data_IF_552235087323
#
_entry.id   IF_552235087323
#
_cell.length_a   1.000
_cell.length_b   1.000
_cell.length_c   1.000
_cell.angle_alpha   90.00
_cell.angle_beta   90.00
_cell.angle_gamma   90.00
#
_symmetry.space_group_name_H-M   'P 1'
#
loop_
_entity.id
_entity.type
_entity.pdbx_description
1 polymer ?
#
# COMPACT_ATOMS: atom_id res chain seq x y z
N UNK A 1 -16.31 -2.51 -14.98
CA UNK A 1 -15.18 -2.68 -14.44
C UNK A 1 -15.06 -3.92 -13.47
N UNK A 2 -14.15 -4.32 -13.71
CA UNK A 2 -13.52 -5.81 -12.94
C UNK A 2 -12.68 -5.20 -11.47
N UNK A 3 -13.84 -5.41 -10.10
CA UNK A 3 -13.19 -5.07 -8.97
C UNK A 3 -12.19 -5.72 -9.10
N UNK A 4 -10.91 -5.95 -9.12
CA UNK A 4 -9.55 -6.71 -8.11
C UNK A 4 -9.49 -7.18 -7.09
N UNK A 5 -10.24 -6.66 -5.95
CA UNK A 5 -10.41 -6.21 -4.51
C UNK A 5 -11.87 -6.31 -4.21
N UNK A 6 -12.49 -6.78 -3.63
CA UNK A 6 -13.69 -6.84 -2.42
C UNK A 6 -13.91 -6.97 -1.56
N UNK A 7 -13.98 -6.41 -0.82
CA UNK A 7 -14.02 -6.29 1.19
C UNK A 7 -15.77 -6.67 1.50
N UNK A 8 -16.19 -7.73 1.72
CA UNK A 8 -17.91 -7.60 2.36
C UNK A 8 -17.61 -7.88 3.57
N UNK A 9 -18.35 -6.88 4.63
CA UNK A 9 -19.05 -6.73 5.87
C UNK A 9 -17.42 -7.21 6.82
N UNK A 10 -16.62 -6.56 6.24
CA UNK A 10 -15.15 -6.64 7.02
C UNK A 10 -15.14 -6.22 8.29
N UNK A 11 -15.30 -6.70 9.52
CA UNK A 11 -14.72 -6.96 10.75
C UNK A 11 -13.77 -6.98 11.06
N UNK A 12 -13.10 -6.21 12.00
CA UNK A 12 -11.14 -6.34 12.21
C UNK A 12 -11.31 -6.13 13.67
N UNK A 13 -11.02 -6.91 14.75
CA UNK A 13 -10.78 -7.40 16.38
C UNK A 13 -9.62 -7.27 16.77
N UNK A 14 -9.03 -6.60 18.05
CA UNK A 14 -7.50 -6.66 18.91
C UNK A 14 -8.32 -7.26 20.11
N UNK A 15 -8.33 -8.06 20.41
CA UNK A 15 -9.06 -8.84 21.82
C UNK A 15 -10.63 -7.86 21.53
N UNK A 16 -10.77 -7.32 22.68
CA UNK A 16 -12.55 -6.99 22.88
C UNK A 16 -12.54 -5.46 22.40
N UNK A 17 -11.40 -4.75 21.38
CA UNK A 17 -11.58 -3.53 20.45
C UNK A 17 -12.05 -3.92 19.34
N UNK A 18 -13.14 -3.24 18.44
CA UNK A 18 -13.69 -3.48 17.61
C UNK A 18 -13.34 -2.50 16.52
N UNK A 19 -12.10 -2.69 16.11
CA UNK A 19 -11.00 -1.35 15.47
C UNK A 19 -11.74 -1.38 13.81
N UNK A 20 -12.84 -2.15 13.50
CA UNK A 20 -13.16 -1.63 11.85
C UNK A 20 -14.68 -2.24 11.81
N UNK A 21 -15.25 -2.11 11.22
CA UNK A 21 -16.75 -2.14 11.41
C UNK A 21 -17.46 -2.52 10.21
N UNK A 22 -18.09 -3.41 9.37
CA UNK A 22 -18.88 -3.82 8.55
C UNK A 22 -18.06 -3.39 7.32
N UNK A 23 -16.89 -2.93 6.76
CA UNK A 23 -16.56 -2.48 5.85
C UNK A 23 -16.89 -3.33 4.75
N UNK A 24 -17.60 -2.60 3.83
CA UNK A 24 -17.66 -2.55 2.30
C UNK A 24 -17.00 -2.03 1.10
N UNK A 25 -15.99 -3.01 0.35
CA UNK A 25 -15.16 -1.89 -0.22
C UNK A 25 -15.05 -2.26 -1.33
N UNK A 26 -15.12 -1.98 -2.44
CA UNK A 26 -14.29 -2.19 -4.13
C UNK A 26 -13.23 -1.60 -4.69
N UNK A 27 -12.07 -2.44 -4.97
CA UNK A 27 -10.84 -1.76 -5.31
C UNK A 27 -10.95 -1.84 -7.28
N UNK A 28 -11.19 -0.98 -7.94
CA UNK A 28 -10.99 -1.38 -9.22
C UNK A 28 -9.42 -1.56 -9.85
N UNK A 29 -9.16 -2.82 -10.84
CA UNK A 29 -7.90 -3.04 -11.18
C UNK A 29 -7.14 -1.79 -12.10
N UNK A 30 -6.10 -1.36 -11.94
CA UNK A 30 -5.53 -0.47 -12.51
C UNK A 30 -5.89 0.80 -11.96
N UNK A 31 -6.00 1.20 -10.79
CA UNK A 31 -6.82 2.49 -10.18
C UNK A 31 -5.56 2.74 -8.67
N UNK A 32 -5.73 3.84 -8.24
CA UNK A 32 -5.24 4.40 -7.39
C UNK A 32 -6.49 4.49 -6.36
N UNK A 33 -6.48 3.55 -5.23
CA UNK A 33 -7.62 3.95 -4.19
C UNK A 33 -6.88 4.60 -2.51
N UNK A 34 -7.24 5.79 -2.02
CA UNK A 34 -6.46 6.16 -0.98
C UNK A 34 -7.86 6.03 0.06
N UNK A 35 -7.20 5.67 0.97
CA UNK A 35 -8.23 5.77 2.54
C UNK A 35 -7.73 7.04 3.34
N UNK A 36 -8.65 7.92 3.78
CA UNK A 36 -8.54 9.01 4.22
C UNK A 36 -9.41 8.82 5.96
N UNK A 37 -9.11 9.75 6.28
CA UNK A 37 -9.65 9.88 7.83
C UNK A 37 -8.51 10.45 8.97
N UNK A 38 -9.07 10.41 10.30
CA UNK A 38 -8.48 11.02 11.20
C UNK A 38 -7.59 10.06 11.84
N UNK A 39 -6.46 10.35 12.24
CA UNK A 39 -5.60 9.61 13.14
C UNK A 39 -6.22 8.29 13.96
N UNK A 40 -5.84 7.05 14.11
CA UNK A 40 -6.76 6.13 14.82
C UNK A 40 -8.00 5.07 14.24
N UNK A 41 -8.44 5.94 13.56
CA UNK A 41 -10.17 5.90 12.36
C UNK A 41 -9.96 4.24 11.90
N UNK A 42 -9.17 3.17 12.12
CA UNK A 42 -8.86 2.23 11.42
C UNK A 42 -8.66 1.74 10.25
N UNK A 43 -7.86 2.72 8.94
CA UNK A 43 -7.29 2.91 7.91
C UNK A 43 -6.23 1.78 7.19
N UNK A 44 -5.24 2.13 8.41
CA UNK A 44 -3.64 1.09 8.51
C UNK A 44 -4.53 -0.38 8.96
N UNK A 45 -5.34 -0.42 9.60
CA UNK A 45 -5.87 -1.72 10.27
C UNK A 45 -6.79 -2.64 9.02
N UNK A 46 -7.44 -2.23 8.13
CA UNK A 46 -8.28 -2.16 7.22
C UNK A 46 -7.23 -2.90 5.77
N UNK A 47 -6.03 -1.97 6.01
CA UNK A 47 -4.97 -1.95 4.56
C UNK A 47 -4.12 -3.64 5.21
N UNK A 48 -3.94 -3.55 6.44
CA UNK A 48 -3.26 -4.68 6.68
C UNK A 48 -3.81 -5.99 6.85
N UNK A 49 -5.23 -5.85 6.96
CA UNK A 49 -6.09 -7.02 6.29
C UNK A 49 -6.05 -7.54 4.81
N UNK A 50 -5.79 -6.34 3.95
CA UNK A 50 -5.92 -7.06 2.83
C UNK A 50 -4.29 -7.55 1.94
N UNK A 51 -3.19 -7.54 2.94
CA UNK A 51 -2.15 -8.75 2.84
C UNK A 51 -1.90 -10.00 4.11
N UNK A 52 -2.96 -10.02 5.02
CA UNK A 52 -3.22 -10.61 6.41
C UNK A 52 -1.97 -10.50 6.98
N UNK A 53 -1.53 -9.62 7.22
CA UNK A 53 -0.65 -8.81 8.50
C UNK A 53 -1.16 -8.63 9.60
N UNK A 54 -2.57 -8.92 9.93
CA UNK A 54 -3.36 -9.34 11.23
C UNK A 54 -2.77 -10.71 11.41
N UNK A 55 -2.79 -12.20 11.00
CA UNK A 55 -1.98 -13.06 11.27
C UNK A 55 -0.70 -13.67 12.14
N UNK A 56 -0.19 -12.50 12.19
CA UNK A 56 0.89 -12.17 12.94
C UNK A 56 1.25 -11.29 14.41
N UNK A 57 -0.44 -10.95 14.35
CA UNK A 57 -0.58 -10.25 15.07
C UNK A 57 -1.65 -11.15 16.87
N UNK A 58 -0.86 -11.40 17.56
CA UNK A 58 -1.43 -11.85 18.84
C UNK A 58 -3.02 -10.96 19.46
N UNK A 59 -4.37 -12.22 19.23
CA UNK A 59 -5.30 -11.61 19.77
C UNK A 59 -6.35 -10.43 18.75
N UNK A 60 -5.85 -10.27 17.25
CA UNK A 60 -6.19 -9.80 16.16
C UNK A 60 -7.21 -11.06 15.56
N UNK A 61 -8.53 -10.49 14.87
CA UNK A 61 -9.38 -11.77 14.26
C UNK A 61 -10.08 -10.71 13.35
N UNK A 62 -9.80 -11.55 12.07
CA UNK A 62 -10.56 -10.70 10.80
C UNK A 62 -11.31 -11.90 10.67
N UNK A 63 -12.68 -10.99 10.44
CA UNK A 63 -14.23 -11.63 9.75
C UNK A 63 -14.74 -11.17 8.93
N UNK A 64 -15.85 -11.41 8.10
CA UNK A 64 -16.59 -10.77 6.60
C UNK A 64 -15.51 -11.76 5.85
N UNK A 65 -15.78 -11.01 4.14
CA UNK A 65 -14.77 -11.86 3.67
C UNK A 65 -13.73 -10.57 2.42
N UNK A 66 -12.44 -11.06 2.36
CA UNK A 66 -11.90 -10.31 1.18
C UNK A 66 -11.77 -11.35 0.18
N UNK A 67 -11.87 -10.78 -0.92
CA UNK A 67 -11.70 -11.35 -2.05
C UNK A 67 -10.35 -10.84 -2.84
N UNK A 68 -9.44 -11.34 -3.36
CA UNK A 68 -8.70 -10.90 -4.48
C UNK A 68 -8.82 -11.80 -6.39
N UNK A 69 -9.16 -10.70 -6.98
CA UNK A 69 -9.31 -11.80 -8.66
C UNK A 69 -10.36 -13.19 -7.80
N UNK A 70 -11.40 -12.41 -7.05
CA UNK A 70 -12.69 -13.68 -6.97
C UNK A 70 -12.32 -14.48 -6.02
N UNK A 71 -11.33 -14.77 -5.47
CA UNK A 71 -10.50 -16.22 -4.13
C UNK A 71 -11.05 -15.37 -2.97
N UNK A 72 -11.10 -15.98 -2.16
CA UNK A 72 -11.31 -15.33 -0.66
C UNK A 72 -9.62 -15.65 -0.09
N UNK A 73 -9.20 -14.48 0.45
CA UNK A 73 -7.53 -14.66 0.81
C UNK A 73 -7.60 -15.33 2.27
N UNK A 74 -8.71 -15.52 3.01
CA UNK A 74 -8.87 -16.05 4.47
C UNK A 74 -9.55 -17.43 4.60
N UNK A 75 -9.87 -17.70 3.29
CA UNK A 75 -9.97 -19.35 2.89
C UNK A 75 -9.06 -20.31 3.23
N UNK A 76 -9.60 -21.33 4.38
CA UNK A 76 -8.78 -22.71 4.52
C UNK A 76 -7.95 -23.28 3.26
N UNK A 77 -6.69 -23.09 4.05
CA UNK A 77 -5.76 -23.79 3.12
C UNK A 77 -4.82 -22.50 2.13
N UNK A 78 -5.33 -21.50 2.20
CA UNK A 78 -4.62 -20.31 0.95
C UNK A 78 -3.49 -19.70 2.10
N UNK A 79 -2.25 -20.28 1.12
CA UNK A 79 -0.84 -19.91 1.92
C UNK A 79 -0.82 -18.46 1.90
N UNK A 80 -0.66 -17.94 3.55
CA UNK A 80 -0.08 -16.30 3.25
C UNK A 80 1.25 -15.77 2.93
N UNK A 81 2.28 -16.93 2.75
CA UNK A 81 3.50 -16.30 1.70
C UNK A 81 2.69 -16.05 0.75
N UNK A 82 2.77 -16.76 -0.16
CA UNK A 82 1.60 -16.42 -1.87
C UNK A 82 1.00 -15.54 -1.66
N UNK A 83 0.37 -15.39 -0.56
CA UNK A 83 -1.00 -14.26 -0.69
C UNK A 83 -0.24 -12.87 -0.63
N UNK A 84 0.84 -12.92 0.27
CA UNK A 84 1.78 -11.41 0.60
C UNK A 84 2.63 -11.12 -0.85
N UNK A 85 3.23 -11.97 -1.57
CA UNK A 85 3.62 -11.75 -3.27
C UNK A 85 2.51 -11.60 -3.66
N UNK A 86 1.43 -11.83 -4.08
CA UNK A 86 0.36 -10.99 -4.78
C UNK A 86 -0.02 -9.41 -4.07
N UNK A 87 0.05 -9.24 -2.59
CA UNK A 87 -0.25 -8.65 -1.98
C UNK A 87 0.95 -7.87 -1.94
N UNK A 88 2.13 -6.57 -2.38
CA UNK A 88 3.00 -6.17 -2.03
C UNK A 88 2.69 -5.14 -0.65
N UNK A 89 3.68 -4.94 0.34
CA UNK A 89 3.55 -3.44 1.36
C UNK A 89 4.25 -2.47 1.14
N UNK A 90 4.38 -1.52 1.12
CA UNK A 90 5.18 -0.47 1.59
C UNK A 90 5.01 0.34 2.91
N UNK A 91 5.72 0.43 4.11
CA UNK A 91 5.75 1.21 5.37
C UNK A 91 5.68 2.80 5.42
N UNK A 92 5.04 3.21 6.26
CA UNK A 92 5.32 4.64 6.57
C UNK A 92 6.56 4.64 7.11
N UNK A 93 7.11 3.70 7.42
CA UNK A 93 9.03 3.84 8.03
C UNK A 93 9.61 3.52 6.82
N UNK A 94 10.39 3.91 6.03
CA UNK A 94 11.26 3.17 5.18
C UNK A 94 11.77 1.58 5.89
N UNK A 95 12.13 1.03 5.36
CA UNK A 95 12.48 -0.85 6.23
C UNK A 95 13.40 -1.38 5.20
N UNK A 96 14.24 -1.01 4.82
CA UNK A 96 15.09 -1.16 3.89
C UNK A 96 16.69 -2.49 4.81
N UNK A 97 16.75 -3.39 4.39
CA UNK A 97 17.31 -4.43 5.20
C UNK A 97 18.88 -3.98 5.36
N UNK A 98 18.98 -3.81 6.33
CA UNK A 98 20.52 -2.57 6.88
C UNK A 98 21.19 -3.64 6.57
N UNK A 99 21.36 -4.80 6.58
CA UNK A 99 22.83 -5.41 6.59
C UNK A 99 23.10 -5.79 5.16
N UNK A 100 22.46 -5.63 3.82
CA UNK A 100 22.01 -5.98 2.52
C UNK A 100 22.03 -4.62 1.67
N UNK A 101 22.83 -4.89 0.26
CA UNK A 101 23.19 -4.36 -0.17
C UNK A 101 21.75 -3.55 -1.28
N UNK A 102 22.07 -2.40 -1.83
CA UNK A 102 20.58 -1.73 -2.38
C UNK A 102 20.28 -3.31 -3.20
N UNK A 103 21.18 -3.95 -4.38
CA UNK A 103 20.76 -4.78 -4.93
C UNK A 103 19.99 -6.00 -4.27
N UNK A 104 20.38 -6.28 -3.04
CA UNK A 104 20.00 -7.57 -2.48
C UNK A 104 18.30 -6.89 -1.88
N UNK A 105 18.62 -5.96 -1.42
CA UNK A 105 17.40 -5.64 -0.75
C UNK A 105 16.42 -5.79 -1.87
N UNK A 106 16.02 -5.15 -3.42
CA UNK A 106 15.53 -5.42 -4.20
C UNK A 106 15.27 -7.10 -4.89
N UNK A 107 16.40 -7.45 -4.62
CA UNK A 107 16.09 -9.01 -5.17
C UNK A 107 15.62 -10.04 -4.22
N UNK A 108 15.22 -9.41 -3.24
CA UNK A 108 15.40 -10.42 -1.49
C UNK A 108 14.46 -11.28 -1.53
N UNK A 109 13.04 -10.92 -1.86
CA UNK A 109 12.29 -11.81 -2.12
C UNK A 109 12.00 -13.00 -3.55
N UNK A 110 13.01 -12.96 -4.73
CA UNK A 110 12.83 -13.69 -5.80
C UNK A 110 14.28 -14.71 -4.92
N UNK A 111 15.16 -14.33 -4.60
CA UNK A 111 16.17 -15.39 -3.73
C UNK A 111 15.52 -16.07 -2.49
N UNK A 112 14.67 -15.36 -2.29
CA UNK A 112 14.01 -16.58 -0.71
C UNK A 112 12.66 -17.39 -1.56
N UNK A 113 12.83 -16.87 -2.77
CA UNK A 113 11.77 -17.95 -3.56
C UNK A 113 12.16 -18.84 -4.28
N UNK A 114 13.66 -18.89 -4.77
CA UNK A 114 14.81 -19.70 -4.83
C UNK A 114 15.26 -19.22 -6.16
N UNK A 115 15.30 -18.14 -6.99
CA UNK A 115 15.58 -17.96 -7.92
C UNK A 115 17.11 -17.14 -7.85
N UNK A 116 17.82 -18.20 -8.80
CA UNK A 116 19.30 -17.97 -8.29
C UNK A 116 19.81 -17.48 -9.80
N UNK A 117 19.62 -17.36 -10.83
CA UNK A 117 19.74 -17.05 -12.18
C UNK A 117 20.45 -15.16 -11.95
N UNK A 118 21.47 -14.75 -11.77
CA UNK A 118 22.33 -13.83 -11.37
C UNK A 118 21.70 -12.49 -12.75
N UNK A 119 21.74 -13.29 -13.99
CA UNK A 119 22.07 -12.40 -14.74
C UNK A 119 20.17 -11.71 -15.08
N UNK A 120 19.12 -12.74 -14.65
CA UNK A 120 17.21 -12.48 -14.56
C UNK A 120 17.39 -11.86 -13.16
N UNK A 121 18.31 -11.84 -12.20
CA UNK A 121 18.21 -10.85 -11.03
C UNK A 121 18.51 -9.23 -11.29
N UNK A 122 19.46 -9.47 -12.06
CA UNK A 122 20.08 -8.10 -12.60
C UNK A 122 18.75 -7.52 -13.41
N UNK A 123 18.38 -7.94 -14.47
CA UNK A 123 17.44 -7.33 -15.16
C UNK A 123 16.33 -7.25 -14.15
N UNK A 124 15.78 -7.96 -13.39
CA UNK A 124 14.48 -7.47 -12.44
C UNK A 124 15.28 -6.67 -11.44
N UNK A 125 15.91 -6.34 -11.14
CA UNK A 125 16.39 -5.00 -10.14
C UNK A 125 16.22 -3.99 -10.96
N UNK A 126 17.45 -4.16 -12.13
CA UNK A 126 16.91 -2.92 -12.87
C UNK A 126 15.73 -2.06 -13.04
N UNK A 127 14.77 -3.02 -13.50
CA UNK A 127 13.60 -2.65 -14.04
C UNK A 127 12.61 -2.31 -12.28
N UNK A 128 12.88 -2.80 -12.04
CA UNK A 128 12.41 -2.31 -10.20
C UNK A 128 12.85 -1.17 -9.92
N UNK A 129 13.73 -0.85 -9.89
CA UNK A 129 14.61 0.29 -9.49
C UNK A 129 14.28 1.72 -10.18
N UNK A 130 14.32 1.36 -11.96
CA UNK A 130 13.78 2.01 -12.78
C UNK A 130 11.93 2.50 -12.48
N UNK A 131 11.35 1.17 -11.97
CA UNK A 131 10.45 1.18 -12.10
C UNK A 131 9.79 2.18 -10.17
N UNK A 132 10.72 2.30 -9.67
CA UNK A 132 10.31 3.22 -8.15
C UNK A 132 11.52 4.73 -8.56
N UNK A 133 11.71 5.09 -9.86
CA UNK A 133 12.54 6.09 -9.96
C UNK A 133 13.66 6.54 -9.28
N UNK A 134 14.57 5.25 -9.16
CA UNK A 134 15.57 5.20 -8.09
C UNK A 134 16.77 4.65 -8.84
N UNK A 135 16.60 4.29 -10.18
CA UNK A 135 17.94 3.32 -11.05
C UNK A 135 18.92 4.50 -11.22
N UNK A 136 18.60 5.37 -11.53
CA UNK A 136 19.84 6.62 -12.21
C UNK A 136 20.73 7.32 -10.97
N UNK A 137 20.10 6.80 -9.36
CA UNK A 137 20.97 7.50 -8.42
C UNK A 137 21.43 6.64 -7.63
N UNK A 138 20.90 5.08 -8.35
CA UNK A 138 22.21 3.80 -7.31
C UNK A 138 22.70 3.08 -8.08
N UNK A 139 22.59 3.14 -9.54
CA UNK A 139 23.81 1.97 -10.61
C UNK A 139 24.63 1.77 -10.69
N UNK A 140 25.41 2.89 -9.96
CA UNK A 140 27.00 2.67 -10.12
C UNK A 140 27.23 2.12 -8.58
N UNK A 141 26.28 2.37 -7.42
CA UNK A 141 26.41 1.63 -6.42
C UNK A 141 25.57 0.71 -5.83
N UNK A 142 25.10 -0.01 -6.64
CA UNK A 142 24.32 -1.43 -6.34
C UNK A 142 24.62 -2.25 -5.28
N UNK A 143 26.44 -2.57 -5.44
CA UNK A 143 26.50 -3.32 -3.94
C UNK A 143 26.77 -2.76 -2.97
N UNK A 144 26.58 -1.37 -2.80
CA UNK A 144 26.45 -0.68 -1.05
C UNK A 144 25.45 -0.89 -0.27
N UNK A 145 25.41 -0.92 0.91
CA UNK A 145 24.50 -0.99 2.06
C UNK A 145 23.74 0.26 1.75
N UNK A 146 22.32 -0.59 1.84
CA UNK A 146 21.20 0.28 1.55
C UNK A 146 21.01 1.63 2.61
N UNK A 147 21.63 1.64 4.15
CA UNK A 147 22.13 2.26 5.08
C UNK A 147 22.43 3.31 4.88
N UNK A 148 23.34 3.66 3.77
CA UNK A 148 24.10 4.65 3.11
C UNK A 148 22.66 5.73 2.31
N UNK A 149 21.87 5.57 1.81
CA UNK A 149 20.44 6.18 1.27
C UNK A 149 20.09 7.07 2.06
N UNK A 150 19.42 8.16 1.28
CA UNK A 150 18.41 9.00 1.93
C UNK A 150 17.20 8.62 2.00
N UNK A 151 16.11 9.10 3.27
CA UNK A 151 15.33 8.63 3.25
C UNK A 151 14.24 8.67 2.45
N UNK A 152 14.42 9.21 1.48
CA UNK A 152 13.46 8.99 0.23
C UNK A 152 14.19 7.78 -0.45
N UNK A 153 15.27 8.00 -0.64
CA UNK A 153 15.96 6.78 -1.71
C UNK A 153 15.44 5.41 -1.23
N UNK A 154 15.57 5.32 0.28
CA UNK A 154 15.85 4.44 1.40
C UNK A 154 13.48 3.85 0.84
N UNK A 155 13.03 4.62 1.06
CA UNK A 155 11.18 4.45 0.37
C UNK A 155 11.13 4.10 -0.61
N UNK A 156 11.81 4.84 -1.73
CA UNK A 156 11.80 3.92 -2.87
C UNK A 156 12.79 2.64 -3.68
N UNK A 157 13.61 3.09 -2.48
CA UNK A 157 14.38 1.21 -2.67
C UNK A 157 13.33 -0.16 -2.06
N UNK A 158 12.35 0.52 -1.22
CA UNK A 158 11.26 -0.34 0.05
C UNK A 158 10.19 -0.78 -1.46
N UNK A 159 9.59 0.53 -2.20
CA UNK A 159 8.52 0.00 -3.70
C UNK A 159 9.79 -0.59 -4.04
N UNK A 160 10.62 -0.49 -4.51
CA UNK A 160 11.32 -1.01 -5.77
C UNK A 160 11.06 -2.93 -5.16
N UNK A 161 12.09 -3.08 -4.42
CA UNK A 161 11.86 -4.12 -3.51
C UNK A 161 10.35 -5.03 -3.55
N UNK A 162 9.91 -3.98 -3.25
CA UNK A 162 7.80 -4.85 -3.39
C UNK A 162 7.31 -5.25 -4.66
N UNK A 163 7.99 -3.72 -6.09
CA UNK A 163 7.70 -4.01 -7.44
C UNK A 163 8.52 -5.61 -8.03
N UNK A 164 9.60 -5.68 -7.73
CA UNK A 164 10.40 -7.00 -8.05
C UNK A 164 9.62 -8.26 -7.99
N UNK A 165 8.64 -9.03 -7.01
CA UNK A 165 7.32 -10.04 -7.09
C UNK A 165 6.45 -10.03 -8.03
N UNK A 166 6.17 -8.73 -8.72
CA UNK A 166 4.70 -8.37 -9.53
C UNK A 166 3.57 -8.34 -8.84
N UNK A 167 3.79 -7.32 -8.23
CA UNK A 167 2.48 -7.95 -7.17
C UNK A 167 1.16 -7.27 -7.65
N UNK A 168 -0.02 -8.11 -7.87
CA UNK A 168 -1.55 -7.31 -8.16
C UNK A 168 -1.83 -6.03 -7.96
N UNK A 169 -1.37 -5.88 -6.07
CA UNK A 169 -1.63 -4.82 -5.93
C UNK A 169 -0.79 -4.38 -5.09
N UNK A 170 -0.50 -2.90 -4.54
CA UNK A 170 0.89 -2.62 -3.81
C UNK A 170 -0.02 -1.67 -3.03
N UNK A 171 0.19 -2.37 -1.41
CA UNK A 171 -0.83 -1.37 -0.58
C UNK A 171 0.34 -0.37 0.15
N UNK A 172 0.11 0.70 0.21
CA UNK A 172 1.20 1.82 0.64
C UNK A 172 0.67 2.85 1.94
N UNK A 173 1.19 2.68 3.22
CA UNK A 173 0.45 2.93 4.55
C UNK A 173 1.60 4.19 5.20
N UNK A 174 0.80 5.68 4.76
CA UNK A 174 1.41 6.74 4.56
C UNK A 174 2.99 6.94 3.96
N UNK A 175 3.34 6.57 2.90
CA UNK A 175 4.78 6.07 2.28
C UNK A 175 5.47 7.55 2.38
N UNK A 176 4.76 8.49 2.51
CA UNK A 176 5.39 9.96 2.42
C UNK A 176 5.52 11.18 3.69
N UNK A 177 4.94 9.94 4.47
CA UNK A 177 4.86 11.09 5.78
C UNK A 177 6.07 11.76 7.00
N UNK A 178 7.69 10.97 6.20
CA UNK A 178 8.69 11.37 6.71
C UNK A 178 9.68 11.58 6.03
N UNK A 179 8.83 11.99 4.75
CA UNK A 179 10.06 12.70 3.49
C UNK A 179 9.85 14.32 3.60
N UNK A 180 10.41 14.49 2.68
CA UNK A 180 10.93 15.94 2.37
C UNK A 180 10.01 15.91 0.86
N UNK A 181 9.31 17.62 1.08
CA UNK A 181 8.15 17.67 0.06
C UNK A 181 9.03 17.33 -1.51
N UNK A 182 10.31 17.52 -2.07
CA UNK A 182 10.91 16.68 -3.09
C UNK A 182 10.87 15.23 -3.34
N UNK A 183 11.20 14.53 -2.82
CA UNK A 183 11.05 13.01 -2.01
C UNK A 183 9.45 12.99 -2.61
N UNK A 184 8.56 13.57 -1.78
CA UNK A 184 7.27 13.02 -1.67
C UNK A 184 6.76 13.10 -2.73
N UNK A 185 6.53 14.52 -3.72
CA UNK A 185 6.60 14.98 -5.37
C UNK A 185 7.08 13.43 -5.98
N UNK A 186 8.47 13.16 -5.74
CA UNK A 186 8.47 11.56 -6.99
C UNK A 186 8.02 10.66 -6.56
N UNK A 187 7.31 10.40 -5.19
CA UNK A 187 6.75 9.48 -5.16
C UNK A 187 5.28 9.41 -5.60
N UNK A 188 4.38 10.92 -5.59
CA UNK A 188 3.35 11.12 -6.52
C UNK A 188 3.37 10.66 -7.56
N UNK A 189 4.44 11.34 -8.51
CA UNK A 189 4.60 10.88 -10.02
C UNK A 189 4.80 9.30 -10.56
N UNK A 190 5.46 9.24 -9.32
CA UNK A 190 5.73 7.81 -9.43
C UNK A 190 3.97 6.77 -9.31
N UNK A 191 3.59 7.23 -8.78
CA UNK A 191 1.98 6.21 -8.56
C UNK A 191 1.12 6.42 -9.60
N UNK A 192 1.78 7.66 -10.38
CA UNK A 192 0.58 7.77 -11.72
C UNK A 192 1.02 6.52 -12.92
N UNK A 193 2.61 6.68 -12.73
CA UNK A 193 3.14 5.84 -13.60
C UNK A 193 2.71 3.90 -13.35
N UNK A 194 2.79 3.92 -11.70
CA UNK A 194 2.51 2.05 -10.63
C UNK A 194 1.45 2.09 -11.54
N UNK A 195 0.55 2.26 -11.32
CA UNK A 195 -0.99 1.91 -11.85
C UNK A 195 -1.44 1.64 -13.00
N UNK A 196 -0.39 2.02 -13.78
CA UNK A 196 -0.84 1.15 -15.06
C UNK A 196 -0.28 -0.08 -15.29
N UNK A 197 0.61 -0.68 -13.75
CA UNK A 197 1.11 -2.22 -13.88
C UNK A 197 0.75 -2.79 -12.99
N UNK A 198 0.33 -2.45 -11.47
CA UNK A 198 -0.17 -2.93 -10.45
C UNK A 198 -1.23 -1.64 -10.12
N UNK A 199 -2.35 -2.27 -9.16
CA UNK A 199 -3.51 -1.78 -8.36
C UNK A 199 -2.82 -1.00 -6.77
N UNK A 200 -3.00 0.20 -6.98
CA UNK A 200 -2.56 0.99 -5.33
C UNK A 200 -3.90 0.61 -4.09
N UNK A 201 -3.62 0.70 -3.48
CA UNK A 201 -4.38 1.32 -2.05
C UNK A 201 -3.24 2.00 -1.16
N UNK A 202 -3.64 2.86 -0.68
CA UNK A 202 -2.88 4.12 -0.34
C UNK A 202 -3.47 4.76 0.89
N UNK A 203 -3.06 4.75 2.48
CA UNK A 203 -3.40 5.26 3.64
C UNK A 203 -2.52 6.56 3.31
N UNK A 204 -3.51 7.74 3.38
CA UNK A 204 -2.64 9.17 3.67
C UNK A 204 -3.87 10.08 4.72
N UNK A 205 -2.90 10.87 5.68
CA UNK A 205 -3.75 11.83 6.22
C UNK A 205 -3.63 13.55 5.82
N UNK A 206 -2.74 13.46 4.40
CA UNK A 206 -2.64 14.40 3.42
C UNK A 206 -4.28 14.35 2.39
N UNK A 207 -4.51 15.16 3.06
CA UNK A 207 -5.89 15.40 1.79
C UNK A 207 -5.43 15.85 0.22
N UNK A 208 -4.29 16.37 0.09
CA UNK A 208 -3.98 17.30 -1.42
C UNK A 208 -3.17 16.05 -1.95
N UNK A 209 -2.70 15.17 -1.53
CA UNK A 209 -2.42 13.97 -2.05
C UNK A 209 -3.01 13.39 -2.47
N UNK A 210 -4.03 12.89 -1.46
CA UNK A 210 -5.47 11.83 -2.17
C UNK A 210 -5.49 12.47 -2.93
N UNK A 211 -6.62 13.75 -2.95
CA UNK A 211 -7.36 14.55 -4.04
C UNK A 211 -6.26 14.57 -5.72
N UNK A 212 -4.83 14.32 -5.38
CA UNK A 212 -3.66 14.46 -6.41
C UNK A 212 -3.78 12.94 -6.98
N UNK A 213 -3.32 12.05 -6.54
CA UNK A 213 -2.97 10.58 -6.78
C UNK A 213 -4.00 9.91 -6.87
N UNK A 214 -5.11 9.87 -6.80
CA UNK A 214 -6.18 8.94 -6.19
C UNK A 214 -7.28 8.85 -7.53
N UNK A 215 -7.61 7.73 -7.92
CA UNK A 215 -8.96 7.61 -8.53
C UNK A 215 -10.43 7.52 -7.72
N UNK A 216 -10.23 6.84 -6.66
CA UNK A 216 -11.29 6.92 -5.91
C UNK A 216 -10.85 7.21 -4.37
N UNK A 217 -11.73 7.62 -3.56
CA UNK A 217 -11.16 7.78 -1.85
C UNK A 217 -12.41 7.09 -1.15
N UNK A 218 -11.69 6.65 0.07
CA UNK A 218 -12.47 6.15 0.74
C UNK A 218 -12.24 6.77 2.42
N UNK A 219 -13.61 7.52 2.63
CA UNK A 219 -13.23 8.03 4.02
C UNK A 219 -13.56 7.52 5.38
N UNK A 220 -12.82 7.33 6.14
CA UNK A 220 -12.63 6.02 7.43
C UNK A 220 -13.37 7.38 8.33
N UNK A 221 -13.84 6.47 9.62
CA UNK A 221 -14.07 7.49 10.36
C UNK A 221 -14.96 6.16 11.79
N UNK A 222 -14.16 6.18 12.87
CA UNK A 222 -14.13 5.51 14.00
C UNK A 222 -14.55 3.88 13.70
N UNK A 223 -13.67 3.60 12.70
CA UNK A 223 -13.68 2.21 12.37
C UNK A 223 -14.98 1.77 11.15
N UNK A 224 -15.29 2.56 11.19
CA UNK A 224 -16.83 2.39 10.05
C UNK A 224 -16.29 3.37 8.09
N UNK A 225 -16.71 2.84 7.70
CA UNK A 225 -16.22 3.31 5.86
C UNK A 225 -17.43 4.35 6.06
N UNK A 226 -17.77 5.60 6.22
CA UNK A 226 -18.45 6.37 6.15
C UNK A 226 -19.23 6.81 4.65
N UNK A 227 -17.70 7.09 3.83
CA UNK A 227 -18.31 7.21 2.86
C UNK A 227 -16.86 6.90 1.20
N UNK A 228 -17.23 6.49 -0.09
CA UNK A 228 -16.61 6.06 -0.76
C UNK A 228 -16.80 6.17 -2.54
N UNK A 229 -16.17 6.60 -3.13
CA UNK A 229 -16.38 6.95 -4.41
C UNK A 229 -15.41 7.92 -5.31
N UNK A 230 -15.52 8.33 -6.52
CA UNK A 230 -14.61 9.20 -7.10
C UNK A 230 -13.82 10.44 -6.67
N UNK A 231 -12.80 10.42 -5.97
CA UNK A 231 -11.92 11.44 -5.36
C UNK A 231 -12.49 12.77 -6.08
N UNK A 232 -12.80 13.54 -7.01
CA UNK A 232 -13.66 14.46 -7.24
C UNK A 232 -14.70 14.65 -6.86
N UNK A 233 -15.48 13.63 -6.50
CA UNK A 233 -16.87 14.04 -5.89
C UNK A 233 -16.74 13.52 -4.51
N UNK A 234 -15.45 13.00 -3.44
CA UNK A 234 -15.46 13.20 -2.17
C UNK A 234 -15.22 14.33 -1.66
N UNK A 235 -14.19 14.98 -2.87
CA UNK A 235 -13.65 16.36 -2.01
C UNK A 235 -14.02 17.68 -3.04
N UNK A 236 -15.29 17.51 -3.70
CA UNK A 236 -16.32 18.74 -4.31
C UNK A 236 -17.39 18.50 -3.98
N UNK A 237 -17.95 17.07 -3.84
CA UNK A 237 -19.29 17.45 -3.69
C UNK A 237 -20.10 16.24 -2.21
N UNK A 238 -19.41 16.39 -1.18
CA UNK A 238 -19.01 14.66 -0.41
C UNK A 238 -21.14 14.74 -0.59
N UNK A 239 -21.54 13.51 -0.13
CA UNK A 239 -22.60 12.76 0.17
C UNK A 239 -22.84 13.26 1.56
N UNK A 240 -21.84 12.58 2.26
CA UNK A 240 -22.14 12.66 3.90
C UNK A 240 -21.90 13.82 4.69
N UNK A 241 -22.26 14.45 5.52
CA UNK A 241 -21.96 15.82 6.39
C UNK A 241 -20.41 15.48 7.11
N UNK A 242 -20.18 14.12 7.35
CA UNK A 242 -19.03 14.37 8.39
C UNK A 242 -18.18 14.00 7.06
N UNK A 243 -18.39 13.83 6.12
CA UNK A 243 -17.12 13.45 4.68
C UNK A 243 -16.65 15.38 4.46
N UNK A 244 -17.91 16.08 4.22
CA UNK A 244 -17.53 17.79 3.84
C UNK A 244 -17.04 18.43 5.26
N UNK A 245 -17.37 17.55 6.60
CA UNK A 245 -16.85 18.03 7.59
C UNK A 245 -15.03 18.22 7.63
N UNK A 246 -14.51 16.85 7.57
CA UNK A 246 -13.73 16.18 7.44
C UNK A 246 -12.40 17.02 6.03
N UNK A 247 -13.16 17.04 5.10
CA UNK A 247 -11.97 17.85 3.81
C UNK A 247 -12.54 19.23 3.51
N UNK A 248 -13.29 19.63 4.39
CA UNK A 248 -13.12 21.34 4.51
C UNK A 248 -12.09 21.65 6.21
N UNK A 249 -11.77 20.84 6.74
CA UNK A 249 -10.81 20.63 7.69
C UNK A 249 -11.40 21.54 9.03
N UNK A 250 -13.48 21.27 9.09
CA UNK A 250 -14.16 21.70 10.49
C UNK A 250 -14.38 20.52 11.14
N UNK A 251 -13.66 20.00 10.84
CA UNK A 251 -13.56 18.43 11.87
C UNK A 251 -12.80 18.49 13.02
N UNK A 252 -12.87 19.05 14.12
CA UNK A 252 -12.72 19.21 15.72
C UNK A 252 -13.57 19.06 16.86
#
# INVERSE_FOLDING_TARGET
MTHLLSAQDVNIYYGDKHAVKNVNLDVTQGSVNALIGPSGCGKTTFLRAINRMHDLTPGARVTGTILLDGENIYRPGVDPVNMRRRVGMVFQKPNPFPTMSVFDNVVSGLKLAGMRDGKKLMEIAERSLRGAALWEEVKDRLKTPATGLSGGQQQRLCIARALAVEPEILLMDEPTSALDPASTAKIEDLMTDLKKVTTIVIVTHNMHQAARVSDTTSFFLNGDLVEHGQTAQIFQTPRDERTEAYVTGRFG
#
